data_IF_866220172146
#
_entry.id   IF_866220172146
#
_cell.length_a   1.000
_cell.length_b   1.000
_cell.length_c   1.000
_cell.angle_alpha   90.00
_cell.angle_beta   90.00
_cell.angle_gamma   90.00
#
_symmetry.space_group_name_H-M   'P 1'
#
loop_
_entity.id
_entity.type
_entity.pdbx_description
1 polymer ?
#
# COMPACT_ATOMS: atom_id res chain seq x y z
N UNK A 1 17.87 13.73 -12.60
CA UNK A 1 19.05 14.79 -11.65
C UNK A 1 19.79 14.22 -10.33
N UNK A 2 20.96 13.46 -10.36
CA UNK A 2 21.78 13.05 -9.23
C UNK A 2 21.77 13.54 -8.09
N UNK A 3 21.51 12.42 -7.24
CA UNK A 3 21.47 12.71 -5.83
C UNK A 3 22.42 13.38 -5.14
N UNK A 4 23.16 14.29 -5.46
CA UNK A 4 24.38 15.00 -4.70
C UNK A 4 24.66 15.57 -3.42
N UNK A 5 23.09 16.95 -3.53
CA UNK A 5 23.35 17.39 -2.70
C UNK A 5 22.57 17.48 -1.53
N UNK A 6 21.83 16.42 -1.60
CA UNK A 6 20.78 16.04 -0.25
C UNK A 6 21.51 14.88 0.60
N UNK A 7 22.55 14.70 0.21
CA UNK A 7 23.89 13.40 1.44
C UNK A 7 24.18 13.82 2.59
N UNK A 8 23.82 15.13 3.04
CA UNK A 8 24.21 15.74 4.60
C UNK A 8 22.93 15.96 5.02
N UNK A 9 21.82 16.21 4.69
CA UNK A 9 20.28 15.56 5.22
C UNK A 9 20.05 14.98 6.43
N UNK A 10 20.17 14.96 7.09
CA UNK A 10 20.30 14.09 8.92
C UNK A 10 19.29 13.39 8.81
N UNK A 11 17.97 13.78 8.06
CA UNK A 11 16.85 12.56 8.02
C UNK A 11 17.30 11.17 6.78
N UNK A 12 18.42 10.90 6.22
CA UNK A 12 18.62 10.01 5.27
C UNK A 12 19.27 8.88 6.49
N UNK A 13 20.13 9.51 7.73
CA UNK A 13 20.40 8.89 8.71
C UNK A 13 19.32 8.58 10.07
N UNK A 14 18.97 9.89 10.24
CA UNK A 14 17.93 9.84 11.23
C UNK A 14 16.20 9.45 10.84
N UNK A 15 15.52 9.46 12.15
CA UNK A 15 14.40 9.48 11.49
C UNK A 15 13.52 11.28 11.00
N UNK A 16 12.88 11.19 10.54
CA UNK A 16 12.23 12.44 9.66
C UNK A 16 12.22 11.82 7.90
N UNK A 17 11.48 13.21 7.63
CA UNK A 17 11.38 13.48 6.07
C UNK A 17 12.66 14.37 5.72
N UNK A 18 13.41 14.01 4.57
CA UNK A 18 14.45 14.45 3.70
C UNK A 18 13.86 15.72 3.24
N UNK A 19 14.42 16.43 3.31
CA UNK A 19 14.16 18.29 2.34
C UNK A 19 13.75 17.94 1.05
N UNK A 20 14.33 17.08 0.49
CA UNK A 20 14.54 16.13 -0.86
C UNK A 20 12.77 15.95 -1.03
N UNK A 21 12.16 15.69 -0.36
CA UNK A 21 11.13 14.80 -0.38
C UNK A 21 9.55 15.54 -0.64
N UNK A 22 9.98 16.83 0.19
CA UNK A 22 9.32 17.79 0.49
C UNK A 22 9.35 18.87 -0.76
N UNK A 23 10.50 19.26 -1.48
CA UNK A 23 10.85 19.67 -2.78
C UNK A 23 10.62 19.15 -4.16
N UNK A 24 10.17 17.63 -4.19
CA UNK A 24 9.94 16.60 -5.13
C UNK A 24 8.10 17.23 -5.09
N UNK A 25 8.34 16.86 -3.92
CA UNK A 25 6.46 17.03 -3.72
C UNK A 25 5.76 17.70 -4.36
N UNK A 26 6.44 19.35 -3.93
CA UNK A 26 6.07 20.24 -4.04
C UNK A 26 6.25 20.35 -5.67
N UNK A 27 7.20 20.47 -6.61
CA UNK A 27 7.72 20.08 -7.63
C UNK A 27 6.25 19.31 -8.87
N UNK A 28 5.96 17.98 -7.99
CA UNK A 28 5.33 16.96 -8.76
C UNK A 28 3.79 17.43 -8.30
N UNK A 29 3.34 17.74 -7.45
CA UNK A 29 2.04 18.65 -7.73
C UNK A 29 1.11 18.94 -9.09
N UNK A 30 1.58 20.30 -9.64
CA UNK A 30 1.41 20.78 -10.23
C UNK A 30 0.98 19.28 -11.60
N UNK A 31 2.00 19.22 -11.68
CA UNK A 31 2.08 17.90 -12.69
C UNK A 31 1.53 16.80 -12.69
N UNK A 32 1.33 16.01 -11.16
CA UNK A 32 0.34 15.59 -10.90
C UNK A 32 -0.94 15.77 -11.19
N UNK A 33 -1.50 16.61 -10.88
CA UNK A 33 -3.05 17.46 -11.37
C UNK A 33 -3.22 17.54 -12.84
N UNK A 34 -2.21 17.73 -13.60
CA UNK A 34 -2.16 18.01 -14.99
C UNK A 34 -2.36 16.53 -15.59
N UNK A 35 -1.43 15.81 -15.10
CA UNK A 35 -1.72 14.31 -15.60
C UNK A 35 -2.99 13.40 -15.38
N UNK A 36 -3.20 13.68 -14.05
CA UNK A 36 -4.83 12.73 -13.69
C UNK A 36 -5.47 13.43 -14.33
N UNK A 37 -5.97 14.69 -14.59
CA UNK A 37 -6.92 15.05 -15.34
C UNK A 37 -7.19 14.95 -16.86
N UNK A 38 -5.71 14.78 -17.83
CA UNK A 38 -5.43 14.76 -18.72
C UNK A 38 -6.15 12.84 -18.76
N UNK A 39 -5.59 12.18 -17.98
CA UNK A 39 -5.47 10.55 -18.13
C UNK A 39 -7.05 10.47 -17.78
N UNK A 40 -7.68 10.83 -16.77
CA UNK A 40 -9.10 10.61 -17.04
C UNK A 40 -10.38 10.88 -18.52
N UNK A 41 -10.12 12.61 -18.30
CA UNK A 41 -10.17 12.91 -20.23
C UNK A 41 -10.12 12.34 -21.32
N UNK A 42 -8.99 11.68 -21.40
CA UNK A 42 -8.84 10.35 -22.47
C UNK A 42 -9.54 9.30 -22.42
N UNK A 43 -10.25 8.94 -21.15
CA UNK A 43 -11.09 7.64 -21.16
C UNK A 43 -10.48 6.32 -21.60
N UNK A 44 -9.00 6.79 -21.65
CA UNK A 44 -7.86 5.46 -22.31
C UNK A 44 -8.28 4.15 -21.77
N UNK A 45 -8.04 4.01 -19.99
CA UNK A 45 -7.85 3.30 -19.17
C UNK A 45 -8.95 2.36 -19.30
N UNK A 46 -10.28 2.69 -20.06
CA UNK A 46 -11.35 1.65 -20.38
C UNK A 46 -11.50 0.39 -21.78
N UNK A 47 -9.84 1.03 -22.55
CA UNK A 47 -9.70 0.18 -23.60
C UNK A 47 -8.09 -0.70 -23.38
N UNK A 48 -7.58 -0.78 -22.30
CA UNK A 48 -6.13 -1.41 -22.05
C UNK A 48 -6.50 -2.64 -21.40
N UNK A 49 -5.13 -3.30 -21.97
CA UNK A 49 -5.19 -5.22 -21.84
C UNK A 49 -4.55 -5.20 -20.58
N UNK A 50 -5.51 -6.43 -20.27
CA UNK A 50 -5.00 -6.46 -18.71
C UNK A 50 -3.62 -7.06 -18.29
N UNK A 51 -3.15 -7.41 -19.20
CA UNK A 51 -1.20 -7.45 -18.50
C UNK A 51 -0.68 -5.94 -19.09
N UNK A 52 -1.21 -5.04 -19.36
CA UNK A 52 -0.48 -4.16 -19.37
C UNK A 52 -0.75 -3.07 -17.97
N UNK A 53 -0.30 -3.82 -16.53
CA UNK A 53 -0.41 -3.82 -15.70
C UNK A 53 -0.10 -2.00 -14.91
N UNK A 54 1.41 -1.78 -15.81
CA UNK A 54 2.08 -0.22 -15.47
C UNK A 54 0.62 0.92 -16.33
N UNK A 55 -0.10 0.29 -17.10
CA UNK A 55 -1.31 1.53 -17.44
C UNK A 55 -2.85 1.16 -16.76
N UNK A 56 -2.93 0.24 -16.73
CA UNK A 56 -3.72 -0.54 -15.42
C UNK A 56 -3.99 -0.03 -14.31
N UNK A 57 -3.12 -0.49 -13.19
CA UNK A 57 -3.14 -0.72 -11.78
C UNK A 57 -2.53 0.54 -11.65
N UNK A 58 -1.20 0.60 -12.02
CA UNK A 58 0.00 1.86 -11.45
C UNK A 58 -0.99 3.38 -11.17
N UNK A 59 -1.62 3.98 -12.17
CA UNK A 59 -2.37 5.36 -11.41
C UNK A 59 -3.37 5.21 -10.77
N UNK A 60 -4.06 4.04 -9.87
CA UNK A 60 -4.38 4.16 -9.31
C UNK A 60 -3.75 3.70 -7.67
N UNK A 61 -3.38 2.95 -8.07
CA UNK A 61 -1.90 2.60 -7.01
C UNK A 61 -0.91 3.97 -6.58
N UNK A 62 -0.60 4.56 -7.93
CA UNK A 62 0.51 5.57 -7.53
C UNK A 62 -0.40 7.28 -6.78
N UNK A 63 -1.84 7.12 -7.33
CA UNK A 63 -2.85 8.00 -6.77
C UNK A 63 -3.02 7.90 -5.14
N UNK A 64 -2.79 6.78 -4.27
CA UNK A 64 -2.46 6.16 -3.48
C UNK A 64 -1.60 6.75 -2.69
N UNK A 65 -0.45 6.06 -3.39
CA UNK A 65 1.34 6.73 -2.72
C UNK A 65 1.18 8.04 -2.50
N UNK A 66 0.42 9.20 -3.67
CA UNK A 66 0.64 10.37 -3.70
C UNK A 66 -0.03 11.03 -2.74
N UNK A 67 -1.32 9.86 -2.00
CA UNK A 67 -2.20 11.00 -0.93
C UNK A 67 -1.44 10.21 -0.07
N UNK A 68 -0.51 9.63 0.43
CA UNK A 68 -0.13 8.57 1.74
C UNK A 68 1.33 9.45 1.97
N UNK A 69 1.84 10.05 0.83
CA UNK A 69 3.44 11.19 0.45
C UNK A 69 2.85 12.27 1.34
N UNK A 70 1.60 12.95 1.02
CA UNK A 70 0.92 13.88 1.64
C UNK A 70 0.52 14.52 2.59
N UNK A 71 -0.02 13.37 3.39
CA UNK A 71 -0.65 12.99 4.66
C UNK A 71 1.21 12.89 5.70
N UNK A 72 1.91 12.55 5.11
CA UNK A 72 2.71 11.70 5.90
C UNK A 72 3.67 13.41 6.19
N UNK A 73 3.47 13.91 4.99
CA UNK A 73 4.23 15.17 4.80
C UNK A 73 3.39 16.21 6.10
N UNK A 74 2.17 16.05 5.76
CA UNK A 74 1.18 17.06 6.58
C UNK A 74 1.42 16.98 7.82
N UNK A 75 1.87 15.32 8.64
CA UNK A 75 1.92 15.42 9.64
C UNK A 75 3.05 15.60 10.15
N UNK A 76 4.07 16.06 9.31
CA UNK A 76 5.37 16.15 9.64
C UNK A 76 5.33 17.94 9.81
N UNK A 77 4.35 18.31 8.94
CA UNK A 77 4.84 19.62 8.75
C UNK A 77 3.43 20.60 10.34
N UNK A 78 2.56 19.73 10.63
CA UNK A 78 2.23 20.00 12.01
C UNK A 78 2.68 19.90 12.67
N UNK A 79 3.76 18.86 13.61
CA UNK A 79 4.55 18.47 14.29
C UNK A 79 5.60 19.66 14.55
N UNK A 80 6.51 20.58 13.47
CA UNK A 80 7.33 21.23 12.89
C UNK A 80 6.83 22.81 13.11
N UNK A 81 7.37 23.73 13.91
CA UNK A 81 7.10 24.84 13.43
C UNK A 81 6.07 25.64 12.21
N UNK A 82 4.86 25.90 11.82
CA UNK A 82 4.36 26.05 10.72
C UNK A 82 5.00 27.65 10.09
N UNK A 83 5.35 28.21 10.90
CA UNK A 83 5.99 29.72 9.63
C UNK A 83 7.36 29.47 9.47
N UNK A 84 8.24 27.94 9.58
CA UNK A 84 9.20 28.16 8.77
C UNK A 84 9.09 26.71 7.32
N UNK A 85 8.46 26.24 7.46
CA UNK A 85 8.18 25.54 6.04
C UNK A 85 6.94 26.16 4.74
N UNK A 86 6.77 27.10 5.56
CA UNK A 86 5.16 27.76 4.04
C UNK A 86 4.20 27.00 3.95
N UNK A 87 3.38 27.08 3.00
CA UNK A 87 1.91 26.25 3.25
C UNK A 87 1.83 25.08 3.57
N UNK A 88 0.93 24.37 3.62
CA UNK A 88 0.61 23.19 4.59
C UNK A 88 0.44 21.94 3.02
N UNK A 89 0.99 21.04 3.10
CA UNK A 89 1.08 20.03 2.22
C UNK A 89 -0.21 19.90 1.55
N UNK A 90 -1.42 20.05 2.20
CA UNK A 90 -3.40 19.63 2.19
C UNK A 90 -3.72 20.86 1.30
N UNK A 91 -2.81 22.46 1.78
CA UNK A 91 -3.18 23.24 1.09
C UNK A 91 -2.60 23.53 -0.31
N UNK A 92 -1.05 23.40 -0.37
CA UNK A 92 -0.57 23.77 -1.70
C UNK A 92 -0.82 22.85 -3.12
N UNK A 93 -1.09 21.54 -2.07
CA UNK A 93 -1.07 20.24 -2.95
C UNK A 93 -2.65 20.07 -3.21
N UNK A 94 -3.44 20.65 -3.11
CA UNK A 94 -4.96 20.84 -3.18
C UNK A 94 -5.50 19.98 -4.41
N UNK A 95 -5.19 20.43 -5.42
CA UNK A 95 -5.74 20.35 -6.88
C UNK A 95 -4.83 18.97 -7.13
N UNK A 96 -3.72 18.39 -6.61
CA UNK A 96 -3.30 16.86 -7.10
C UNK A 96 -3.91 16.33 -5.71
N UNK A 97 -4.39 16.47 -4.94
CA UNK A 97 -5.22 16.07 -3.92
C UNK A 97 -6.43 15.12 -4.44
N UNK A 98 -7.62 16.61 -5.01
CA UNK A 98 -9.14 16.07 -6.13
C UNK A 98 -8.81 15.47 -6.82
N UNK A 99 -7.74 15.63 -7.90
CA UNK A 99 -7.27 14.90 -9.36
C UNK A 99 -6.82 13.51 -8.68
N UNK A 100 -6.21 12.86 -7.75
CA UNK A 100 -5.80 11.82 -7.09
C UNK A 100 -6.83 11.22 -6.81
N UNK A 101 -7.82 11.36 -6.06
CA UNK A 101 -9.26 10.79 -5.41
C UNK A 101 -10.00 10.51 -6.99
N UNK A 102 -9.99 11.56 -7.84
CA UNK A 102 -10.89 11.30 -8.99
C UNK A 102 -10.18 10.36 -9.44
N UNK A 103 -9.10 10.25 -9.73
CA UNK A 103 -8.57 8.90 -10.36
C UNK A 103 -9.26 7.75 -9.96
N UNK A 104 -8.72 7.57 -8.79
CA UNK A 104 -9.26 6.57 -7.77
C UNK A 104 -10.64 6.00 -7.70
N UNK A 105 -11.48 6.97 -7.95
CA UNK A 105 -13.12 6.77 -7.92
C UNK A 105 -13.67 6.83 -9.57
N UNK A 106 -12.67 6.78 -10.15
CA UNK A 106 -13.06 6.85 -11.63
C UNK A 106 -13.45 4.90 -12.13
N UNK A 107 -14.94 5.21 -12.57
CA UNK A 107 -15.51 3.91 -13.34
C UNK A 107 -14.58 3.12 -14.20
N UNK A 108 -14.04 4.08 -15.20
CA UNK A 108 -13.35 3.85 -16.56
C UNK A 108 -11.71 3.21 -15.92
N UNK A 109 -11.21 3.71 -14.62
CA UNK A 109 -9.80 2.97 -14.50
C UNK A 109 -10.09 1.95 -13.38
N UNK A 110 -11.07 1.47 -13.36
CA UNK A 110 -11.76 0.22 -12.62
C UNK A 110 -12.40 -0.68 -13.57
N UNK A 111 -11.78 -0.43 -15.00
CA UNK A 111 -12.32 -1.49 -15.80
C UNK A 111 -11.53 -2.77 -16.13
N UNK A 112 -10.17 -2.68 -15.67
CA UNK A 112 -9.63 -4.09 -15.38
C UNK A 112 -9.63 -4.83 -14.50
N UNK A 113 -10.24 -4.16 -13.00
CA UNK A 113 -10.90 -4.81 -11.69
C UNK A 113 -12.44 -5.83 -12.35
N UNK A 114 -13.04 -4.97 -13.00
CA UNK A 114 -14.08 -5.79 -13.97
C UNK A 114 -13.89 -6.62 -14.72
N UNK A 115 -12.69 -6.25 -15.44
CA UNK A 115 -12.62 -7.73 -16.50
C UNK A 115 -12.44 -9.07 -15.59
N UNK A 116 -11.46 -8.55 -14.20
CA UNK A 116 -11.02 -9.63 -13.53
C UNK A 116 -12.19 -10.60 -12.87
N UNK A 117 -13.22 -9.73 -11.57
CA UNK A 117 -14.10 -9.99 -10.85
C UNK A 117 -15.62 -9.61 -11.35
N UNK A 118 -15.93 -9.47 -12.33
CA UNK A 118 -17.05 -8.77 -12.95
C UNK A 118 -17.88 -7.65 -12.29
N UNK A 119 -19.26 -7.24 -12.60
CA UNK A 119 -19.54 -6.29 -12.22
C UNK A 119 -19.71 -5.78 -10.26
N UNK A 120 -19.43 -6.90 -10.03
CA UNK A 120 -19.95 -6.76 -8.05
C UNK A 120 -18.15 -6.99 -7.53
N UNK A 121 -17.59 -6.72 -8.52
CA UNK A 121 -16.08 -6.20 -7.74
C UNK A 121 -15.86 -5.34 -6.87
N UNK A 122 -16.82 -4.76 -6.28
CA UNK A 122 -16.68 -4.06 -4.72
C UNK A 122 -17.27 -4.81 -3.73
N UNK A 123 -17.42 -5.84 -4.00
CA UNK A 123 -17.93 -6.95 -2.61
C UNK A 123 -17.47 -8.07 -2.91
N UNK A 124 -16.89 -8.52 -4.51
CA UNK A 124 -16.22 -9.83 -4.24
C UNK A 124 -14.75 -9.75 -3.21
N UNK A 125 -13.92 -10.54 -3.07
CA UNK A 125 -12.11 -10.64 -2.49
C UNK A 125 -11.79 -9.26 -2.64
N UNK A 126 -11.31 -9.19 -4.44
CA UNK A 126 -10.82 -8.44 -4.69
C UNK A 126 -9.58 -7.19 -3.90
N UNK A 127 -8.98 -7.79 -3.01
CA UNK A 127 -8.15 -7.84 -1.54
C UNK A 127 -7.45 -6.41 -1.85
N UNK A 128 -6.22 -6.33 -2.72
CA UNK A 128 -5.61 -5.59 -3.21
C UNK A 128 -6.53 -4.14 -3.97
N UNK A 129 -7.37 -4.16 -4.74
CA UNK A 129 -8.05 -3.05 -5.08
C UNK A 129 -8.96 -2.34 -4.11
N UNK A 130 -9.25 -2.99 -3.38
CA UNK A 130 -10.50 -2.76 -2.31
C UNK A 130 -9.67 -2.14 -1.16
N UNK A 131 -8.56 -2.61 -1.02
CA UNK A 131 -7.45 -1.44 0.01
C UNK A 131 -7.29 -0.49 -0.48
N UNK A 132 -7.17 -0.47 -1.73
CA UNK A 132 -6.74 1.00 -2.72
C UNK A 132 -7.62 2.03 -2.50
N UNK A 133 -9.27 1.55 -2.34
CA UNK A 133 -10.45 2.34 -2.15
C UNK A 133 -10.56 2.84 -0.95
N UNK A 134 -10.24 2.06 0.55
CA UNK A 134 -10.28 2.35 1.68
C UNK A 134 -8.95 3.26 1.44
N UNK A 135 -7.82 2.89 0.97
CA UNK A 135 -7.06 3.84 1.10
C UNK A 135 -6.92 5.35 0.93
N UNK A 136 -6.99 5.59 -0.69
CA UNK A 136 -7.79 6.74 -1.12
C UNK A 136 -8.70 7.15 -0.43
N UNK A 137 -9.70 6.93 -0.37
CA UNK A 137 -11.12 7.99 0.39
C UNK A 137 -10.39 8.27 1.85
N UNK A 138 -9.86 7.39 2.52
CA UNK A 138 -9.46 7.52 4.08
C UNK A 138 -8.31 9.31 4.23
N UNK A 139 -7.52 8.81 2.97
CA UNK A 139 -6.61 9.63 2.79
C UNK A 139 -6.83 10.90 2.53
N UNK A 140 -7.93 11.41 1.40
CA UNK A 140 -8.53 12.41 0.86
C UNK A 140 -9.72 12.89 2.00
N UNK A 141 -10.66 12.11 2.79
CA UNK A 141 -11.29 12.92 4.10
C UNK A 141 -9.83 13.56 4.83
N UNK A 142 -8.77 12.64 5.33
CA UNK A 142 -8.14 13.36 6.33
C UNK A 142 -7.34 14.82 5.80
N UNK A 143 -7.34 14.58 4.82
CA UNK A 143 -6.10 15.27 3.72
C UNK A 143 -7.48 17.37 3.93
N UNK A 144 -8.40 16.85 3.54
CA UNK A 144 -9.63 17.38 2.82
C UNK A 144 -10.61 17.88 4.03
N UNK A 145 -11.09 17.49 4.89
CA UNK A 145 -12.05 17.24 5.54
C UNK A 145 -13.52 16.93 4.77
N UNK A 146 -12.67 16.74 3.42
CA UNK A 146 -14.69 16.55 2.78
C UNK A 146 -14.93 14.75 3.45
N UNK A 147 -16.23 14.91 3.38
CA UNK A 147 -16.92 13.55 3.82
C UNK A 147 -17.97 12.95 2.87
N UNK A 148 -17.65 13.42 1.65
CA UNK A 148 -18.65 13.36 0.79
C UNK A 148 -18.58 11.63 0.03
N UNK A 149 -17.31 11.01 0.29
CA UNK A 149 -17.17 9.28 0.06
C UNK A 149 -17.52 8.76 1.50
N UNK A 150 -17.90 9.01 2.74
CA UNK A 150 -17.86 8.43 4.03
C UNK A 150 -18.69 7.17 3.49
N UNK A 151 -20.28 7.33 2.80
CA UNK A 151 -20.66 6.13 2.53
C UNK A 151 -19.69 4.79 2.09
N UNK A 152 -19.46 5.33 0.56
CA UNK A 152 -18.79 4.23 0.26
C UNK A 152 -17.29 3.83 1.29
N UNK A 153 -16.85 4.73 1.73
CA UNK A 153 -15.80 3.76 2.59
C UNK A 153 -16.22 3.27 3.74
N UNK A 154 -16.82 3.44 4.55
CA UNK A 154 -17.85 2.74 5.51
C UNK A 154 -18.36 1.02 4.87
N UNK A 155 -19.29 1.70 3.54
CA UNK A 155 -19.43 0.14 3.16
C UNK A 155 -18.03 -0.93 3.02
N UNK A 156 -17.11 0.02 2.35
CA UNK A 156 -15.71 -1.15 1.72
C UNK A 156 -15.45 -1.54 3.01
N UNK A 157 -14.76 -0.72 3.90
CA UNK A 157 -14.78 -1.15 5.55
C UNK A 157 -15.28 -2.04 5.65
N UNK A 158 -16.82 -2.26 5.93
CA UNK A 158 -17.34 -3.45 6.96
C UNK A 158 -17.21 -4.23 6.05
N UNK A 159 -17.74 -4.10 4.17
CA UNK A 159 -17.61 -5.75 4.21
C UNK A 159 -16.63 -5.95 3.35
N UNK A 160 -15.24 -5.89 3.71
CA UNK A 160 -13.97 -6.45 3.46
C UNK A 160 -13.41 -7.30 4.72
N UNK A 161 -13.95 -6.20 5.61
CA UNK A 161 -13.82 -7.09 6.64
C UNK A 161 -14.36 -8.16 7.17
N UNK A 162 -15.40 -7.72 6.78
CA UNK A 162 -16.68 -9.53 6.94
C UNK A 162 -16.20 -10.63 6.22
N UNK A 163 -15.61 -10.06 4.95
CA UNK A 163 -15.01 -10.83 4.15
C UNK A 163 -13.33 -11.69 4.70
N UNK A 164 -12.90 -10.88 4.90
CA UNK A 164 -11.52 -11.14 5.99
C UNK A 164 -11.83 -12.14 7.15
N UNK A 165 -12.54 -11.88 7.68
CA UNK A 165 -13.34 -12.67 9.84
C UNK A 165 -14.20 -13.99 8.77
N UNK A 166 -14.53 -14.25 7.75
CA UNK A 166 -15.38 -14.92 7.21
C UNK A 166 -14.00 -16.17 6.60
N UNK A 167 -13.21 -15.65 6.79
CA UNK A 167 -11.82 -16.62 5.94
C UNK A 167 -11.05 -17.49 7.00
N UNK A 168 -11.04 -18.49 6.95
CA UNK A 168 -10.51 -19.77 7.79
C UNK A 168 -9.52 -19.20 8.31
N UNK A 169 -8.14 -18.92 7.25
CA UNK A 169 -7.29 -18.46 6.84
C UNK A 169 -6.59 -16.91 7.39
N UNK A 170 -7.80 -16.54 7.18
CA UNK A 170 -7.05 -14.90 7.28
C UNK A 170 -7.09 -14.25 5.85
N UNK A 171 -6.70 -15.20 5.01
CA UNK A 171 -6.18 -14.72 3.61
C UNK A 171 -7.43 -15.18 2.77
N UNK A 172 -7.46 -13.78 1.74
CA UNK A 172 -8.48 -13.41 0.89
C UNK A 172 -7.74 -13.39 -0.91
N UNK A 173 -8.19 -13.55 -1.78
CA UNK A 173 -7.73 -13.20 -3.27
C UNK A 173 -7.54 -11.64 -3.80
N UNK A 174 -6.53 -11.65 -4.25
CA UNK A 174 -6.24 -10.40 -4.46
C UNK A 174 -7.00 -10.16 -6.84
N UNK A 175 -6.82 -11.03 -7.11
CA UNK A 175 -7.21 -11.63 -8.31
C UNK A 175 -8.01 -13.23 -8.44
N UNK A 176 -8.59 -13.44 -8.96
CA UNK A 176 -9.15 -14.93 -9.30
C UNK A 176 -8.49 -16.21 -9.25
N UNK A 177 -7.96 -16.93 -8.59
CA UNK A 177 -6.80 -17.77 -8.16
C UNK A 177 -5.80 -16.96 -7.64
N UNK A 178 -5.40 -16.07 -7.38
CA UNK A 178 -3.93 -15.33 -6.82
C UNK A 178 -4.28 -14.76 -5.31
N UNK A 179 -3.63 -15.13 -4.44
CA UNK A 179 -3.59 -14.83 -3.18
C UNK A 179 -2.01 -14.12 -2.92
N UNK A 180 -1.57 -12.62 -1.86
CA UNK A 180 -0.33 -11.98 -2.01
C UNK A 180 -0.69 -11.71 -0.66
N UNK A 181 -0.65 -12.57 0.18
CA UNK A 181 -0.39 -12.12 1.41
C UNK A 181 -0.11 -10.50 1.86
N UNK A 182 0.83 -10.35 1.13
CA UNK A 182 1.41 -8.52 1.81
C UNK A 182 0.18 -7.58 1.50
N UNK A 183 -0.74 -8.12 0.21
CA UNK A 183 -1.91 -7.04 0.04
C UNK A 183 -3.37 -7.07 0.75
N UNK A 184 -2.94 -8.22 1.73
CA UNK A 184 -4.29 -8.75 2.90
C UNK A 184 -3.58 -7.87 4.02
N UNK A 185 -2.24 -7.76 4.30
CA UNK A 185 -1.68 -6.93 5.69
C UNK A 185 -1.78 -5.55 5.38
N UNK A 186 -1.90 -4.97 4.38
CA UNK A 186 -2.04 -4.05 3.63
C UNK A 186 -3.78 -3.18 4.12
N UNK A 187 -4.53 -4.27 3.45
CA UNK A 187 -5.92 -4.30 3.88
C UNK A 187 -6.35 -4.05 5.45
N UNK A 188 -5.47 -4.58 5.80
CA UNK A 188 -6.03 -4.35 7.53
C UNK A 188 -5.93 -3.32 7.90
N UNK A 189 -4.09 -2.92 7.32
CA UNK A 189 -4.07 -1.55 8.00
C UNK A 189 -4.85 -0.56 7.28
N UNK A 190 -5.29 -0.57 5.95
CA UNK A 190 -6.39 0.80 5.48
C UNK A 190 -7.55 0.35 6.39
N UNK A 191 -7.84 -0.93 6.87
CA UNK A 191 -9.57 -0.80 7.71
C UNK A 191 -8.98 -0.01 9.25
N UNK A 192 -7.65 -0.60 9.31
CA UNK A 192 -7.56 -0.03 10.80
C UNK A 192 -7.28 1.72 11.13
N UNK A 193 -6.92 2.24 9.72
CA UNK A 193 -6.71 3.86 9.55
C UNK A 193 -8.41 4.09 8.98
N UNK A 194 -9.07 3.79 8.35
CA UNK A 194 -10.06 4.21 8.08
C UNK A 194 -11.14 3.93 9.06
N UNK A 195 -11.21 3.01 10.09
CA UNK A 195 -11.77 2.68 11.28
C UNK A 195 -11.84 3.44 12.09
N UNK A 196 -10.59 4.40 12.94
CA UNK A 196 -10.70 5.65 13.62
C UNK A 196 -11.45 6.82 12.59
N UNK A 197 -11.37 6.81 11.19
CA UNK A 197 -12.12 8.08 11.07
C UNK A 197 -13.70 7.82 10.88
N UNK A 198 -14.25 6.14 10.50
CA UNK A 198 -15.18 5.85 11.28
C UNK A 198 -16.32 5.73 12.30
N UNK A 199 -15.28 5.84 13.38
CA UNK A 199 -15.57 5.77 15.27
C UNK A 199 -15.81 4.31 14.46
N UNK A 200 -15.65 3.02 14.42
CA UNK A 200 -15.35 1.43 14.20
C UNK A 200 -14.35 0.74 15.45
N UNK A 201 -14.57 0.25 16.13
CA UNK A 201 -13.70 -0.72 17.03
C UNK A 201 -12.91 -1.90 16.31
N UNK A 202 -12.29 -1.62 15.94
CA UNK A 202 -11.60 -2.98 15.01
C UNK A 202 -10.58 -3.88 15.53
N UNK A 203 -10.18 -3.39 16.55
CA UNK A 203 -8.90 -4.20 17.51
C UNK A 203 -8.88 -5.80 17.66
N UNK A 204 -10.44 -6.37 17.68
CA UNK A 204 -10.36 -7.61 17.89
C UNK A 204 -10.20 -8.12 16.42
N UNK A 205 -10.68 -7.80 15.28
CA UNK A 205 -10.36 -7.92 14.21
C UNK A 205 -8.94 -7.85 13.64
N UNK A 206 -8.22 -6.96 13.99
CA UNK A 206 -6.39 -6.49 13.74
C UNK A 206 -5.73 -8.00 14.10
N UNK A 207 -6.56 -8.15 15.83
CA UNK A 207 -5.83 -9.11 16.87
C UNK A 207 -5.87 -10.95 15.92
N UNK A 208 -7.02 -10.75 15.22
CA UNK A 208 -7.19 -12.18 15.19
C UNK A 208 -6.47 -12.23 13.84
N UNK A 209 -6.34 -11.18 12.69
CA UNK A 209 -6.09 -11.21 11.19
C UNK A 209 -4.20 -12.01 11.64
N UNK A 210 -3.87 -11.84 12.68
CA UNK A 210 -2.52 -12.36 13.11
C UNK A 210 -2.73 -13.96 12.49
N UNK A 211 -4.02 -14.85 12.35
CA UNK A 211 -3.93 -16.22 12.23
C UNK A 211 -3.29 -16.48 10.84
N UNK A 212 -3.60 -15.15 10.10
CA UNK A 212 -2.96 -15.48 8.36
C UNK A 212 -1.40 -15.08 8.45
N UNK A 213 -0.75 -14.64 9.26
CA UNK A 213 0.60 -14.69 9.38
C UNK A 213 1.87 -15.15 10.14
N UNK A 214 1.01 -15.76 10.72
CA UNK A 214 1.72 -16.68 11.94
C UNK A 214 1.89 -18.41 12.02
N UNK A 215 2.76 -19.07 12.66
CA UNK A 215 2.65 -20.03 12.67
C UNK A 215 3.17 -20.78 11.30
N UNK A 216 2.15 -21.48 10.83
CA UNK A 216 2.06 -22.46 9.40
C UNK A 216 2.05 -21.60 7.95
N UNK A 217 1.39 -20.27 8.50
CA UNK A 217 1.47 -19.29 7.69
C UNK A 217 3.01 -18.93 7.31
N UNK A 218 3.46 -19.20 7.24
CA UNK A 218 5.01 -18.36 7.73
C UNK A 218 5.77 -18.99 6.31
N UNK A 219 6.83 -19.07 5.91
CA UNK A 219 8.15 -19.19 4.94
C UNK A 219 8.28 -19.59 5.85
N UNK A 220 9.85 -20.34 5.10
CA UNK A 220 11.13 -20.91 5.95
C UNK A 220 11.88 -19.89 6.69
N UNK A 221 11.81 -18.88 5.92
CA UNK A 221 12.73 -17.43 6.38
C UNK A 221 12.04 -16.74 8.05
N UNK A 222 10.62 -17.52 8.12
CA UNK A 222 9.97 -16.87 9.41
C UNK A 222 9.00 -15.30 8.55
N UNK A 223 8.92 -15.64 7.49
CA UNK A 223 8.18 -14.26 6.75
C UNK A 223 7.16 -14.22 6.30
N UNK A 224 6.31 -13.65 5.86
CA UNK A 224 4.63 -13.77 5.21
C UNK A 224 5.29 -14.28 3.67
N UNK A 225 4.66 -15.23 2.98
CA UNK A 225 5.27 -15.58 2.18
C UNK A 225 4.79 -14.56 0.76
N UNK A 226 5.38 -14.57 -0.47
CA UNK A 226 4.75 -13.72 -1.57
C UNK A 226 3.75 -14.14 -1.71
N UNK A 227 3.23 -15.45 -2.01
CA UNK A 227 2.24 -16.25 -2.93
C UNK A 227 1.17 -17.49 -2.01
N UNK A 228 0.53 -17.29 -1.67
CA UNK A 228 -0.42 -18.36 -0.48
C UNK A 228 -1.35 -19.28 -1.41
N UNK A 229 -2.28 -20.15 -0.91
CA UNK A 229 -3.11 -20.86 -1.31
C UNK A 229 -4.11 -19.96 0.20
N UNK A 230 -5.12 -19.33 -0.39
CA UNK A 230 -6.16 -18.43 0.67
C UNK A 230 -6.75 -19.64 1.29
N UNK A 231 -7.46 -20.32 0.80
CA UNK A 231 -7.90 -21.60 1.08
C UNK A 231 -7.44 -22.32 2.40
N UNK A 232 -6.63 -22.56 2.31
CA UNK A 232 -5.38 -23.64 3.28
C UNK A 232 -4.06 -23.07 3.99
N UNK A 233 -3.72 -22.25 3.46
CA UNK A 233 -2.62 -20.75 3.54
C UNK A 233 -1.27 -21.99 3.39
N UNK A 234 -1.46 -22.81 2.27
CA UNK A 234 -0.15 -23.20 1.55
C UNK A 234 0.24 -22.40 1.17
N UNK A 235 1.90 -22.42 1.58
CA UNK A 235 2.60 -21.44 1.14
C UNK A 235 3.34 -21.94 -0.87
N UNK A 236 2.85 -21.02 -1.78
CA UNK A 236 3.39 -21.28 -3.07
C UNK A 236 4.38 -20.24 -3.18
N UNK A 237 4.89 -19.35 -2.91
CA UNK A 237 6.19 -18.81 -3.24
C UNK A 237 6.59 -18.04 -1.75
N UNK A 238 7.94 -18.48 -1.72
CA UNK A 238 8.44 -17.72 -0.52
C UNK A 238 8.89 -16.48 -0.73
N UNK A 239 9.01 -15.33 0.65
CA UNK A 239 9.18 -14.39 0.84
C UNK A 239 9.82 -13.81 -0.12
N UNK A 240 9.45 -12.00 -1.14
CA UNK A 240 9.86 -11.94 -1.57
C UNK A 240 10.24 -10.21 -0.91
N UNK A 241 12.24 -9.67 -1.51
CA UNK A 241 12.26 -7.98 -0.87
C UNK A 241 11.01 -7.32 -0.91
N UNK A 242 10.60 -7.08 -2.03
CA UNK A 242 9.33 -6.04 -2.47
C UNK A 242 8.07 -5.99 -1.93
N UNK A 243 8.05 -7.18 -1.50
CA UNK A 243 6.61 -7.84 -0.05
C UNK A 243 6.87 -7.51 0.45
N UNK A 244 8.39 -7.87 1.73
CA UNK A 244 8.68 -7.46 3.15
C UNK A 244 9.17 -6.44 3.44
N UNK A 245 9.42 -5.50 1.85
CA UNK A 245 9.42 -3.68 1.78
C UNK A 245 8.06 -3.14 2.59
N UNK A 246 7.15 -3.93 1.44
CA UNK A 246 5.87 -3.25 1.87
C UNK A 246 5.24 -3.75 3.00
N UNK A 247 5.44 -4.84 3.87
CA UNK A 247 4.49 -5.55 4.94
C UNK A 247 5.02 -4.63 5.99
N UNK A 248 6.27 -4.12 6.45
CA UNK A 248 7.58 -3.61 7.03
C UNK A 248 6.62 -1.89 7.00
N UNK A 249 5.77 -1.50 6.33
CA UNK A 249 5.27 -0.23 6.23
C UNK A 249 4.54 -0.15 7.38
N UNK A 250 3.56 -1.70 7.24
CA UNK A 250 2.38 -1.84 8.28
C UNK A 250 2.70 -2.41 9.50
N UNK A 251 3.32 -3.63 9.31
CA UNK A 251 3.50 -4.30 10.41
C UNK A 251 3.90 -3.57 11.61
N UNK A 252 4.55 -2.41 12.11
CA UNK A 252 4.72 -1.76 13.09
C UNK A 252 3.57 -0.62 14.08
N UNK A 253 2.66 -0.42 12.74
CA UNK A 253 1.24 -0.50 13.60
C UNK A 253 0.33 -1.23 13.71
N UNK A 254 0.11 -2.88 13.14
CA UNK A 254 -0.66 -3.20 13.58
C UNK A 254 -0.25 -4.60 14.56
N UNK A 255 0.94 -5.21 14.29
CA UNK A 255 1.76 -6.18 15.76
C UNK A 255 3.10 -5.29 16.07
N UNK A 256 3.32 -4.70 16.61
CA UNK A 256 4.45 -4.69 16.70
C UNK A 256 5.85 -5.48 17.80
N UNK A 257 5.44 -6.32 18.12
CA UNK A 257 5.88 -7.40 18.27
C UNK A 257 6.51 -8.07 16.91
N UNK A 258 5.47 -8.47 16.25
CA UNK A 258 5.62 -9.16 14.86
C UNK A 258 6.76 -8.20 13.80
N UNK A 259 6.50 -7.19 13.89
CA UNK A 259 7.20 -5.99 13.00
C UNK A 259 8.60 -6.44 13.32
N UNK A 260 9.15 -6.50 14.60
CA UNK A 260 10.45 -6.69 15.04
C UNK A 260 11.36 -7.64 14.66
N UNK A 261 10.44 -9.10 14.76
CA UNK A 261 10.66 -10.59 14.20
C UNK A 261 11.16 -10.67 12.78
N UNK A 262 10.30 -10.05 12.17
CA UNK A 262 9.80 -9.94 10.48
C UNK A 262 11.07 -8.94 9.90
N UNK A 263 11.21 -7.84 10.88
CA UNK A 263 12.39 -6.89 10.52
C UNK A 263 13.84 -7.51 10.42
N UNK A 264 13.95 -8.35 11.34
CA UNK A 264 15.17 -9.00 11.65
C UNK A 264 15.08 -10.43 10.90
N UNK A 265 14.84 -10.89 10.33
CA UNK A 265 14.17 -11.57 9.66
C UNK A 265 14.91 -11.74 8.10
N UNK A 266 13.87 -10.17 7.85
CA UNK A 266 14.33 -9.81 6.51
C UNK A 266 15.73 -8.73 6.54
N UNK A 267 15.95 -8.54 7.61
CA UNK A 267 17.20 -7.75 7.24
C UNK A 267 18.37 -9.02 6.77
N UNK A 268 18.10 -10.01 7.98
CA UNK A 268 19.00 -11.30 8.06
C UNK A 268 19.19 -12.00 6.62
N UNK A 269 17.88 -12.43 5.96
CA UNK A 269 18.05 -12.88 4.70
C UNK A 269 17.95 -12.26 3.22
N UNK A 270 17.83 -10.70 3.55
CA UNK A 270 17.67 -10.25 1.99
C UNK A 270 18.58 -8.55 2.24
N UNK A 271 18.88 -8.14 3.24
CA UNK A 271 20.13 -7.22 3.16
C UNK A 271 21.46 -7.59 2.32
N UNK A 272 21.77 -6.59 1.72
CA UNK A 272 22.90 -6.71 1.33
C UNK A 272 23.68 -5.32 1.26
N UNK A 273 25.19 -5.04 1.52
CA UNK A 273 26.64 -4.35 1.20
C UNK A 273 27.33 -4.81 0.02
N UNK A 274 27.33 -3.83 -1.02
CA UNK A 274 28.75 -4.22 -1.73
C UNK A 274 29.53 -3.77 -1.63
N UNK A 275 29.63 -2.66 -0.73
CA UNK A 275 30.55 -1.20 -0.57
C UNK A 275 30.20 -0.06 -0.97
N UNK A 276 29.56 -0.15 -2.67
CA UNK A 276 29.30 1.18 -3.15
C UNK A 276 27.93 1.38 -3.20
N UNK A 277 27.26 0.28 -2.54
CA UNK A 277 25.76 0.22 -2.75
C UNK A 277 25.76 -0.62 -1.60
N UNK A 278 24.12 -0.48 -0.86
CA UNK A 278 24.11 -0.97 -0.33
C UNK A 278 21.74 -1.21 -0.74
N UNK A 279 21.61 -2.12 0.01
CA UNK A 279 20.07 -2.54 -0.03
C UNK A 279 19.35 -3.66 -0.12
N UNK A 280 18.14 -3.88 -0.01
CA UNK A 280 17.36 -5.39 0.20
C UNK A 280 17.36 -5.99 -1.19
N UNK A 281 17.79 -7.19 -1.56
CA UNK A 281 17.40 -8.39 -2.57
C UNK A 281 16.17 -8.57 -2.87
N UNK A 282 15.59 -8.96 -3.88
CA UNK A 282 14.25 -9.23 -4.17
C UNK A 282 14.27 -10.92 -3.73
N UNK A 283 15.09 -11.78 -4.26
CA UNK A 283 15.79 -13.08 -3.20
C UNK A 283 16.48 -12.97 -2.13
N UNK A 284 16.14 -14.08 -1.42
CA UNK A 284 16.44 -14.26 -0.30
C UNK A 284 18.34 -14.99 -0.65
N UNK A 285 19.33 -14.24 0.48
CA UNK A 285 20.75 -14.94 0.03
C UNK A 285 20.90 -16.17 -0.28
N UNK A 286 20.43 -17.38 0.06
CA UNK A 286 20.03 -18.48 0.30
C UNK A 286 19.54 -19.25 -0.98
N UNK A 287 18.76 -18.28 -2.06
CA UNK A 287 18.14 -18.68 -2.97
C UNK A 287 19.10 -19.11 -3.95
N UNK A 288 19.23 -20.11 -4.21
CA UNK A 288 20.21 -20.95 -5.15
C UNK A 288 19.92 -20.21 -6.57
N UNK A 289 20.85 -20.10 -7.85
CA UNK A 289 20.63 -19.72 -9.40
C UNK A 289 19.65 -20.44 -10.23
N UNK A 290 19.40 -21.95 -9.17
CA UNK A 290 18.02 -22.69 -10.11
C UNK A 290 16.96 -22.96 -9.59
N UNK A 291 16.68 -22.04 -8.46
CA UNK A 291 15.77 -21.96 -7.85
C UNK A 291 14.52 -20.55 -7.69
N UNK A 292 14.59 -20.33 -9.01
CA UNK A 292 13.32 -19.29 -9.10
C UNK A 292 12.06 -19.75 -9.42
N UNK A 293 11.93 -20.50 -9.20
CA UNK A 293 10.57 -21.61 -8.76
C UNK A 293 10.97 -22.86 -7.97
N UNK A 294 11.61 -23.19 -6.74
CA UNK A 294 11.53 -23.87 -6.10
C UNK A 294 10.91 -24.01 -4.78
N UNK A 295 10.26 -25.03 -3.79
CA UNK A 295 9.12 -25.31 -3.00
C UNK A 295 9.51 -24.94 -1.75
N UNK A 296 9.41 -23.70 -0.88
CA UNK A 296 9.05 -23.56 0.62
C UNK A 296 8.22 -25.00 1.39
#
# INVERSE_FOLDING_TARGET
MIVCVNLCDPALRDPGIPQQAWLLHRTLAPRFTAWARERIASGRAGHLPLHDVPRTEWPIFGSVFYLWATEALQADWEKQNPARRGPAPAVYARPAIDAAIAVILDPVHHTWVRQHWGDDYLHNQNCFFRSLLIAGVTSYTRLTGDRQHLPLLRDQVQTLRATLDASPTGLIEDYPGECYPIDVICAVACIQRAAALLDLDVRDFVNRERRAFTGPMLDSHGLPPYVADYRTGQVFECSRGTGNSHTLIFAPELWPDLARDWYAAYEKHFWQDKGWAVGFREYPRDAGKQEEQASC
#
